data_IF_150790513436
#
_entry.id   IF_150790513436
#
_cell.length_a   1.000
_cell.length_b   1.000
_cell.length_c   1.000
_cell.angle_alpha   90.00
_cell.angle_beta   90.00
_cell.angle_gamma   90.00
#
_symmetry.space_group_name_H-M   'P 1'
#
loop_
_entity.id
_entity.type
_entity.pdbx_description
1 polymer ?
#
# COMPACT_ATOMS: atom_id res chain seq x y z
N UNK A 1 -1.68 23.47 13.62
CA UNK A 1 -3.11 23.79 12.60
C UNK A 1 -2.84 22.00 11.68
N UNK A 2 -3.76 21.31 11.68
CA UNK A 2 -3.41 20.31 10.66
C UNK A 2 -4.65 20.62 9.18
N UNK A 3 -4.13 21.11 8.61
CA UNK A 3 -4.64 21.68 6.89
C UNK A 3 -5.34 20.38 6.96
N UNK A 4 -7.11 20.65 6.94
CA UNK A 4 -8.20 19.85 6.10
C UNK A 4 -7.60 19.29 4.72
N UNK A 5 -7.26 18.21 4.13
CA UNK A 5 -7.29 18.11 3.05
C UNK A 5 -5.86 18.16 2.49
N UNK A 6 -4.91 18.54 2.99
CA UNK A 6 -3.53 17.99 2.70
C UNK A 6 -2.73 17.00 2.77
N UNK A 7 -2.50 16.00 2.07
CA UNK A 7 -1.70 15.15 1.80
C UNK A 7 0.28 15.23 2.57
N UNK A 8 -0.04 14.57 3.47
CA UNK A 8 0.99 14.43 4.92
C UNK A 8 2.29 13.69 4.07
N UNK A 9 3.53 13.77 3.19
CA UNK A 9 4.36 12.92 2.99
C UNK A 9 5.29 12.51 4.08
N UNK A 10 5.38 11.28 3.59
CA UNK A 10 6.28 10.33 5.03
C UNK A 10 7.40 10.99 5.43
N UNK A 11 7.97 11.83 5.25
CA UNK A 11 9.28 12.71 5.31
C UNK A 11 8.98 13.54 6.76
N UNK A 12 8.08 14.29 6.14
CA UNK A 12 7.44 15.24 6.94
C UNK A 12 6.61 14.95 8.34
N UNK A 13 6.16 13.73 8.14
CA UNK A 13 5.16 12.67 8.95
C UNK A 13 6.31 12.35 10.08
N UNK A 14 7.73 11.38 9.71
CA UNK A 14 8.64 11.07 10.37
C UNK A 14 9.02 11.85 10.79
N UNK A 15 9.61 12.93 10.39
CA UNK A 15 10.22 14.30 11.69
C UNK A 15 9.04 14.91 12.42
N UNK A 16 7.89 15.10 11.97
CA UNK A 16 6.86 15.58 13.43
C UNK A 16 6.76 14.54 13.97
N UNK A 17 6.65 13.31 14.24
CA UNK A 17 6.64 11.82 15.39
C UNK A 17 8.03 12.38 15.76
N UNK A 18 9.12 12.35 15.25
CA UNK A 18 10.75 12.30 16.16
C UNK A 18 10.58 13.33 17.49
N UNK A 19 9.99 14.57 16.36
CA UNK A 19 9.90 16.12 17.12
C UNK A 19 9.28 15.95 18.05
N UNK A 20 7.88 15.28 17.84
CA UNK A 20 6.78 15.40 19.89
C UNK A 20 7.02 14.35 20.25
N UNK A 21 7.40 13.15 20.13
CA UNK A 21 7.71 11.41 20.59
C UNK A 21 8.96 11.15 20.32
N UNK A 22 9.82 11.91 20.40
CA UNK A 22 10.82 11.16 20.21
C UNK A 22 11.49 9.68 19.53
N UNK A 23 10.71 9.43 18.84
CA UNK A 23 10.58 7.71 17.94
C UNK A 23 11.74 8.28 16.75
N UNK A 24 12.38 7.73 16.60
CA UNK A 24 13.44 7.60 15.21
C UNK A 24 12.31 7.03 14.02
N UNK A 25 12.66 7.83 12.98
CA UNK A 25 11.98 7.56 11.62
C UNK A 25 12.49 6.03 11.15
N UNK A 26 13.17 5.95 11.57
CA UNK A 26 13.84 4.24 11.30
C UNK A 26 12.87 2.71 11.97
N UNK A 27 12.50 3.68 12.96
CA UNK A 27 11.86 2.85 13.95
C UNK A 27 10.24 3.51 13.25
N UNK A 28 9.59 4.23 12.18
CA UNK A 28 8.39 4.37 11.83
C UNK A 28 8.20 3.80 10.65
N UNK A 29 7.50 2.57 11.05
CA UNK A 29 6.60 1.73 9.45
C UNK A 29 5.47 1.94 9.18
N UNK A 30 5.08 1.97 7.91
CA UNK A 30 3.91 2.08 7.22
C UNK A 30 3.50 0.83 6.67
N UNK A 31 2.22 0.56 6.90
CA UNK A 31 1.37 -1.11 6.74
C UNK A 31 0.50 -0.68 5.76
N UNK A 32 0.18 -1.20 4.25
CA UNK A 32 -0.86 -1.55 3.26
C UNK A 32 -1.59 -3.02 3.42
N UNK A 33 -2.73 -2.62 3.72
CA UNK A 33 -3.33 -3.83 3.93
C UNK A 33 -4.75 -3.29 3.62
N UNK A 34 -5.67 -4.94 3.50
CA UNK A 34 -7.07 -4.56 2.97
C UNK A 34 -7.90 -5.35 3.92
N UNK A 35 -9.42 -5.01 3.69
CA UNK A 35 -10.44 -5.86 4.93
C UNK A 35 -10.60 -7.32 3.99
N UNK A 36 -10.66 -7.31 2.82
CA UNK A 36 -10.77 -8.12 1.65
C UNK A 36 -9.43 -8.96 1.14
N UNK A 37 -8.19 -8.77 2.28
CA UNK A 37 -7.09 -9.07 1.65
C UNK A 37 -6.12 -8.95 2.88
N UNK A 38 -6.52 -9.94 3.94
CA UNK A 38 -5.75 -9.44 5.66
C UNK A 38 -4.34 -10.15 5.56
N UNK A 39 -3.60 -10.21 4.31
CA UNK A 39 -2.14 -9.81 4.20
C UNK A 39 -1.73 -8.36 4.85
N UNK A 40 -0.46 -8.65 5.96
CA UNK A 40 -0.07 -7.24 5.93
C UNK A 40 1.53 -7.14 5.10
N UNK A 41 1.43 -5.72 4.25
CA UNK A 41 2.61 -5.71 3.83
C UNK A 41 3.19 -4.61 4.47
N UNK A 42 4.39 -4.45 5.16
CA UNK A 42 5.00 -3.73 5.90
C UNK A 42 6.23 -2.91 5.19
N UNK A 43 6.45 -1.66 5.31
CA UNK A 43 7.84 -1.29 4.48
C UNK A 43 8.68 -0.94 5.02
N UNK A 44 10.00 -1.47 4.77
CA UNK A 44 10.90 -1.12 4.97
C UNK A 44 12.04 0.38 5.57
N UNK A 45 12.44 0.54 5.46
CA UNK A 45 13.60 1.69 5.91
C UNK A 45 13.39 3.11 5.01
N UNK A 46 13.70 2.18 3.63
CA UNK A 46 13.30 3.27 2.48
C UNK A 46 11.93 3.24 1.91
N UNK A 47 11.41 2.53 2.80
CA UNK A 47 9.66 3.21 2.45
C UNK A 47 8.78 2.28 1.33
N UNK A 48 9.10 0.98 1.29
CA UNK A 48 9.27 -0.09 0.26
C UNK A 48 8.84 -1.11 0.55
N UNK A 49 7.02 -1.22 0.66
CA UNK A 49 6.45 -2.24 1.22
C UNK A 49 6.66 -3.82 0.83
N UNK A 50 6.87 -5.01 1.44
CA UNK A 50 7.10 -5.82 1.16
C UNK A 50 6.55 -6.72 1.06
N UNK A 51 6.44 -7.45 -0.14
CA UNK A 51 5.58 -8.69 -0.13
C UNK A 51 6.30 -10.27 0.30
N UNK A 52 5.09 -10.59 1.63
CA UNK A 52 5.94 -11.33 2.29
C UNK A 52 5.84 -13.07 1.11
N UNK A 53 6.83 -13.86 1.81
CA UNK A 53 7.11 -15.54 1.44
C UNK A 53 5.84 -16.01 0.66
N UNK A 54 4.43 -15.89 1.31
CA UNK A 54 3.84 -16.71 0.97
C UNK A 54 2.69 -16.29 0.38
N UNK A 55 3.15 -14.67 0.36
CA UNK A 55 1.95 -14.28 -1.16
C UNK A 55 2.82 -13.26 -2.14
N UNK A 56 2.14 -13.51 -3.33
CA UNK A 56 2.28 -12.32 -4.51
C UNK A 56 2.10 -11.13 -4.91
N UNK A 57 2.79 -9.88 -5.12
CA UNK A 57 1.92 -9.04 -5.32
C UNK A 57 2.80 -8.78 -6.98
N UNK A 58 1.89 -8.24 -7.92
CA UNK A 58 2.03 -8.23 -9.46
C UNK A 58 1.36 -6.39 -9.88
N UNK A 59 1.79 -5.88 -10.96
CA UNK A 59 1.21 -4.73 -11.26
C UNK A 59 0.48 -4.72 -12.67
N UNK A 60 -0.62 -5.14 -13.04
CA UNK A 60 -1.18 -5.34 -14.43
C UNK A 60 -2.00 -3.94 -14.85
N UNK A 61 -1.66 -4.28 -16.27
CA UNK A 61 -2.51 -3.25 -17.54
C UNK A 61 -3.95 -3.29 -16.99
N UNK A 62 -4.37 -2.18 -17.09
CA UNK A 62 -6.04 -2.39 -16.66
C UNK A 62 -7.01 -2.50 -17.91
N UNK A 63 -6.32 -2.32 -19.00
CA UNK A 63 -7.22 -2.80 -19.99
C UNK A 63 -7.07 -4.29 -20.43
N UNK A 64 -6.04 -4.84 -20.37
CA UNK A 64 -5.49 -6.23 -20.87
C UNK A 64 -5.33 -7.10 -19.67
N UNK A 65 -5.49 -6.36 -18.17
CA UNK A 65 -5.12 -7.63 -17.08
C UNK A 65 -3.69 -8.14 -17.25
N UNK A 66 -2.63 -7.98 -18.19
CA UNK A 66 -1.55 -8.27 -18.05
C UNK A 66 -0.79 -8.06 -17.26
N UNK A 67 0.35 -8.66 -16.69
CA UNK A 67 1.45 -8.10 -15.85
C UNK A 67 2.46 -6.83 -16.70
N UNK A 68 2.10 -5.86 -16.11
CA UNK A 68 3.64 -4.68 -16.85
C UNK A 68 4.42 -5.57 -16.13
N UNK A 69 5.71 -4.61 -16.41
CA UNK A 69 7.45 -5.29 -16.80
C UNK A 69 7.44 -4.55 -14.74
N UNK A 70 8.52 -5.37 -14.11
CA UNK A 70 8.94 -4.83 -13.15
C UNK A 70 9.77 -3.43 -13.33
N UNK A 71 9.38 -2.12 -12.50
CA UNK A 71 9.36 -0.68 -12.47
C UNK A 71 8.27 0.01 -13.13
N UNK A 72 7.53 -0.75 -14.09
CA UNK A 72 6.34 0.25 -15.04
C UNK A 72 4.66 0.59 -13.91
N UNK A 73 4.10 1.23 -13.67
CA UNK A 73 3.09 1.34 -12.85
C UNK A 73 1.70 0.32 -13.57
N UNK A 74 1.47 0.17 -12.55
CA UNK A 74 -0.44 -1.08 -13.00
C UNK A 74 -1.10 -0.89 -11.84
N UNK A 75 -2.08 -1.38 -12.20
CA UNK A 75 -2.95 -1.81 -11.15
C UNK A 75 -2.28 -2.46 -10.06
N UNK A 76 -2.33 -2.84 -8.69
CA UNK A 76 -1.74 -3.33 -7.74
C UNK A 76 -3.11 -5.38 -7.56
N UNK A 77 -2.60 -5.87 -8.04
CA UNK A 77 -2.90 -7.45 -7.65
C UNK A 77 -2.02 -8.27 -6.79
N UNK A 78 -2.85 -8.67 -6.31
CA UNK A 78 -2.50 -9.67 -4.92
C UNK A 78 -2.91 -11.02 -4.90
N UNK A 79 -1.68 -11.71 -4.48
CA UNK A 79 -2.53 -13.21 -4.44
C UNK A 79 -1.79 -13.75 -3.04
N UNK A 80 -2.43 -14.63 -2.30
CA UNK A 80 -2.03 -15.69 -1.48
C UNK A 80 -2.69 -16.60 -1.26
N UNK A 81 -1.93 -17.78 -0.62
CA UNK A 81 -3.05 -18.87 -0.45
C UNK A 81 -3.22 -19.26 1.25
N UNK A 82 -3.14 -18.17 1.84
CA UNK A 82 -3.24 -18.13 3.44
C UNK A 82 -3.88 -17.71 3.79
N UNK A 83 -4.87 -17.40 3.06
CA UNK A 83 -6.38 -16.64 2.97
C UNK A 83 -7.61 -18.38 3.27
N UNK A 84 -7.55 -19.10 4.25
CA UNK A 84 -8.70 -19.76 4.50
C UNK A 84 -9.91 -20.02 4.50
N UNK A 85 -10.08 -18.41 5.52
CA UNK A 85 -11.40 -19.05 6.02
C UNK A 85 -12.45 -17.72 4.88
N UNK A 86 -12.14 -17.50 4.22
CA UNK A 86 -12.99 -16.97 2.91
C UNK A 86 -11.91 -17.21 1.50
N UNK A 87 -12.77 -17.01 0.39
CA UNK A 87 -11.98 -17.18 -0.86
C UNK A 87 -11.19 -15.62 -1.91
N UNK A 88 -10.95 -15.60 -0.91
CA UNK A 88 -9.94 -14.39 -1.23
C UNK A 88 -7.99 -14.08 -1.66
N UNK A 89 -8.21 -15.70 -2.40
CA UNK A 89 -6.98 -16.21 -2.60
C UNK A 89 -6.43 -15.23 -3.60
N UNK A 90 -7.01 -14.16 -4.75
CA UNK A 90 -6.63 -13.85 -5.75
C UNK A 90 -7.53 -12.36 -6.04
N UNK A 91 -6.82 -11.02 -5.56
CA UNK A 91 -7.72 -9.73 -5.52
C UNK A 91 -6.85 -8.70 -6.46
N UNK A 92 -7.80 -7.87 -7.54
CA UNK A 92 -7.38 -6.87 -8.42
C UNK A 92 -7.97 -6.11 -6.87
N UNK A 93 -7.04 -4.78 -6.90
CA UNK A 93 -7.24 -3.89 -6.40
C UNK A 93 -7.26 -2.68 -7.39
N UNK A 94 -8.18 -1.22 -7.03
CA UNK A 94 -7.56 -0.40 -7.79
C UNK A 94 -6.89 0.52 -7.26
N UNK A 95 -6.19 0.19 -6.59
CA UNK A 95 -4.62 0.76 -6.04
C UNK A 95 -3.98 0.84 -7.50
N UNK A 96 -3.21 1.59 -7.71
CA UNK A 96 -2.09 1.73 -8.41
C UNK A 96 -0.60 1.61 -8.15
N UNK A 97 0.16 0.83 -8.23
CA UNK A 97 1.53 0.47 -7.82
C UNK A 97 2.77 -0.18 -9.01
N UNK A 98 3.98 0.44 -8.88
CA UNK A 98 4.84 -0.09 -9.21
C UNK A 98 5.39 -1.19 -8.48
N UNK A 99 5.62 -2.09 -9.19
CA UNK A 99 6.39 -3.55 -8.51
C UNK A 99 8.38 -3.33 -8.87
N UNK A 100 8.43 -3.49 -7.56
CA UNK A 100 10.43 -3.56 -7.55
C UNK A 100 10.92 -4.83 -7.26
N UNK A 101 11.92 -5.09 -7.64
CA UNK A 101 12.95 -5.76 -6.59
C UNK A 101 14.21 -5.36 -6.37
N UNK A 102 15.03 -6.08 -5.58
CA UNK A 102 16.14 -5.22 -5.18
C UNK A 102 16.17 -4.09 -4.36
N UNK A 103 15.19 -4.67 -3.26
CA UNK A 103 15.03 -3.55 -2.16
C UNK A 103 16.47 -3.37 -1.57
N UNK A 104 17.05 -1.84 -1.41
CA UNK A 104 18.25 -1.49 -0.95
C UNK A 104 18.41 -2.19 0.69
N UNK A 105 17.18 -2.37 1.05
CA UNK A 105 17.67 -3.10 2.47
C UNK A 105 18.06 -4.27 2.43
N UNK A 106 18.27 -5.06 1.20
CA UNK A 106 19.07 -6.34 0.63
C UNK A 106 17.73 -7.66 1.49
N UNK A 107 16.73 -7.43 1.81
CA UNK A 107 15.99 -8.49 2.09
C UNK A 107 15.71 -9.32 0.85
N UNK A 108 15.25 -10.17 0.75
CA UNK A 108 14.74 -11.30 -0.50
C UNK A 108 13.34 -10.65 -0.77
N UNK A 109 12.91 -10.75 -1.79
CA UNK A 109 11.74 -11.10 -2.47
C UNK A 109 11.15 -9.63 -2.91
N UNK A 110 9.95 -9.60 -3.54
CA UNK A 110 9.99 -8.31 -4.62
C UNK A 110 9.26 -7.04 -3.43
N UNK A 111 8.97 -6.19 -3.50
CA UNK A 111 8.30 -4.68 -2.90
C UNK A 111 7.67 -4.36 -3.89
N UNK A 112 6.72 -3.43 -3.29
CA UNK A 112 5.65 -2.33 -3.92
C UNK A 112 5.91 -0.88 -3.44
N UNK A 113 5.51 -0.20 -3.90
CA UNK A 113 4.73 1.03 -3.67
C UNK A 113 3.68 1.38 -4.19
N UNK A 114 2.87 2.19 -3.79
CA UNK A 114 1.47 2.82 -3.93
C UNK A 114 1.63 3.82 -4.16
N UNK A 115 1.13 4.22 -5.40
CA UNK A 115 1.27 6.15 -6.60
C UNK A 115 0.32 6.25 -6.41
N UNK A 116 -1.12 5.71 -5.92
CA UNK A 116 -2.37 6.33 -6.02
C UNK A 116 -3.39 4.89 -6.17
N UNK A 117 -4.85 5.74 -5.97
CA UNK A 117 -6.12 5.39 -6.57
C UNK A 117 -6.39 5.52 -7.79
N UNK A 118 -6.60 4.50 -8.80
CA UNK A 118 -7.66 4.58 -10.12
C UNK A 118 -8.99 4.87 -9.82
N UNK A 119 -9.08 5.78 -10.70
CA UNK A 119 -10.17 5.92 -10.53
C UNK A 119 -10.87 7.73 -10.49
N UNK A 120 -11.62 8.59 -11.11
CA UNK A 120 -12.03 9.60 -11.38
C UNK A 120 -12.65 10.44 -9.69
N UNK A 121 -12.64 10.05 -8.64
CA UNK A 121 -13.02 10.06 -7.50
C UNK A 121 -12.26 9.56 -6.22
N UNK A 122 -11.90 10.30 -5.59
CA UNK A 122 -11.37 9.65 -4.23
C UNK A 122 -12.48 8.78 -3.57
N UNK A 123 -12.14 7.23 -3.50
CA UNK A 123 -12.97 6.95 -2.85
C UNK A 123 -13.24 7.19 -1.09
N UNK A 124 -14.23 7.36 -0.82
CA UNK A 124 -14.11 7.90 0.72
C UNK A 124 -14.40 6.89 1.46
N UNK A 125 -13.12 6.83 2.11
CA UNK A 125 -13.38 5.94 3.43
C UNK A 125 -15.12 5.49 4.25
N UNK A 126 -15.03 4.29 4.72
CA UNK A 126 -16.28 3.77 5.58
C UNK A 126 -16.64 5.08 6.73
N UNK A 127 -15.50 5.32 7.39
CA UNK A 127 -15.45 6.51 8.43
C UNK A 127 -16.41 8.05 7.31
N UNK A 128 -15.50 8.49 6.34
CA UNK A 128 -16.10 9.26 5.29
C UNK A 128 -17.52 9.31 5.10
N UNK A 129 -18.21 8.12 4.72
CA UNK A 129 -19.18 8.08 3.94
C UNK A 129 -20.30 8.04 5.21
N UNK A 130 -19.97 7.63 6.53
CA UNK A 130 -20.50 7.32 7.82
C UNK A 130 -20.86 9.05 8.19
N UNK A 131 -19.74 9.73 8.13
CA UNK A 131 -19.98 11.14 8.44
C UNK A 131 -20.64 11.89 7.65
N UNK A 132 -21.14 11.68 6.26
CA UNK A 132 -22.01 11.90 5.47
C UNK A 132 -23.28 11.93 5.59
N UNK A 133 -23.61 10.62 6.23
CA UNK A 133 -24.75 10.00 6.59
C UNK A 133 -25.34 10.56 7.92
N UNK A 134 -24.77 10.59 8.91
CA UNK A 134 -25.04 11.69 10.20
C UNK A 134 -25.12 12.99 10.00
N UNK A 135 -25.87 13.63 8.78
CA UNK A 135 -25.86 15.06 8.85
C UNK A 135 -27.34 14.79 8.25
#
# INVERSE_FOLDING_TARGET
CMHKNLEVTKDVFKKRINKILNIPGENLRDLFGMVEHGIPYVDCEHGRLHVPIYSRAMAVDPETLQPVKDGEEGLLYLMTPYLSSYPSISLLTTDKAVIEDNCPCKRPGKTFRIVGRAGLAKHKGCAINALDLLK
#
